data_IF_404002129503
#
_entry.id   IF_404002129503
#
_cell.length_a   1.000
_cell.length_b   1.000
_cell.length_c   1.000
_cell.angle_alpha   90.00
_cell.angle_beta   90.00
_cell.angle_gamma   90.00
#
_symmetry.space_group_name_H-M   'P 1'
#
loop_
_entity.id
_entity.type
_entity.pdbx_description
1 polymer ?
#
# COMPACT_ATOMS: atom_id res chain seq x y z
N UNK A 1 11.63 13.58 4.21
CA UNK A 1 11.20 12.65 3.52
C UNK A 1 10.11 13.13 2.42
N UNK A 2 10.64 13.33 0.99
CA UNK A 2 9.64 14.14 0.34
C UNK A 2 9.30 12.60 -0.18
N UNK A 3 7.88 12.13 -0.41
CA UNK A 3 7.17 11.17 -1.14
C UNK A 3 6.98 11.74 -2.55
N UNK A 4 7.54 11.72 -3.46
CA UNK A 4 7.10 12.72 -4.92
C UNK A 4 5.69 11.99 -5.19
N UNK A 5 4.96 13.30 -6.25
CA UNK A 5 4.05 12.57 -6.83
C UNK A 5 4.33 11.46 -7.71
N UNK A 6 3.57 10.02 -7.43
CA UNK A 6 3.67 8.62 -8.28
C UNK A 6 4.23 8.06 -6.73
N UNK A 7 4.56 8.23 -6.11
CA UNK A 7 4.68 7.16 -4.85
C UNK A 7 3.35 6.24 -4.17
N UNK A 8 3.79 4.82 -4.41
CA UNK A 8 3.32 3.82 -3.40
C UNK A 8 3.87 3.31 -2.76
N UNK A 9 2.96 3.23 -1.25
CA UNK A 9 3.34 2.50 -0.31
C UNK A 9 2.77 1.52 0.42
N UNK A 10 3.35 0.09 0.83
CA UNK A 10 2.66 -0.82 1.63
C UNK A 10 2.28 -0.63 2.90
N UNK A 11 1.58 -0.47 3.91
CA UNK A 11 1.81 -0.91 5.46
C UNK A 11 2.50 -2.02 5.80
N UNK A 12 3.70 -2.07 6.03
CA UNK A 12 4.66 -3.73 6.27
C UNK A 12 4.60 -3.44 7.83
N UNK A 13 4.08 -2.73 8.66
CA UNK A 13 3.27 -2.94 10.40
C UNK A 13 3.07 -4.65 10.30
N UNK A 14 2.85 -4.90 11.94
CA UNK A 14 3.00 -6.58 12.16
C UNK A 14 1.74 -7.06 11.58
N UNK A 15 0.40 -5.98 11.89
CA UNK A 15 -0.79 -6.43 11.80
C UNK A 15 -0.92 -6.89 10.33
N UNK A 16 -0.61 -5.56 9.48
CA UNK A 16 -0.72 -5.31 8.24
C UNK A 16 -0.37 -6.66 7.32
N UNK A 17 1.25 -7.06 7.60
CA UNK A 17 2.30 -8.30 7.13
C UNK A 17 1.30 -9.28 7.68
N UNK A 18 0.67 -9.59 8.62
CA UNK A 18 -0.59 -10.97 9.12
C UNK A 18 -1.58 -10.77 7.75
N UNK A 19 -2.07 -9.61 7.94
CA UNK A 19 -3.15 -9.25 6.63
C UNK A 19 -3.13 -8.94 5.41
N UNK A 20 -2.13 -9.71 4.92
CA UNK A 20 -1.73 -9.53 3.59
C UNK A 20 -1.15 -8.37 2.99
N UNK A 21 -0.66 -7.27 3.64
CA UNK A 21 0.09 -6.39 2.96
C UNK A 21 1.51 -6.68 2.33
N UNK A 22 2.05 -8.01 3.11
CA UNK A 22 3.17 -8.46 1.84
C UNK A 22 3.01 -9.46 0.69
N UNK A 23 1.89 -9.73 0.63
CA UNK A 23 1.28 -9.94 -0.69
C UNK A 23 1.10 -9.14 -1.22
N UNK A 24 0.26 -7.99 -0.75
CA UNK A 24 -0.45 -7.06 -1.23
C UNK A 24 0.71 -6.26 -2.37
N UNK A 25 2.27 -6.00 -1.75
CA UNK A 25 3.39 -5.46 -1.83
C UNK A 25 3.72 -6.72 -2.97
N UNK A 26 3.87 -7.42 -3.05
CA UNK A 26 4.18 -8.88 -4.05
C UNK A 26 3.35 -8.65 -5.43
N UNK A 27 2.26 -8.73 -4.94
CA UNK A 27 1.13 -8.31 -6.24
C UNK A 27 1.54 -7.08 -7.10
N UNK A 28 1.30 -5.98 -6.60
CA UNK A 28 2.04 -4.44 -6.96
C UNK A 28 3.35 -5.10 -7.84
N UNK A 29 4.53 -5.59 -7.31
CA UNK A 29 5.23 -5.68 -7.91
C UNK A 29 5.20 -6.60 -9.34
N UNK A 30 4.53 -7.57 -8.94
CA UNK A 30 4.70 -8.63 -9.94
C UNK A 30 3.77 -7.84 -11.16
N UNK A 31 3.13 -6.96 -10.84
CA UNK A 31 1.99 -6.15 -11.92
C UNK A 31 3.13 -4.88 -12.43
N UNK A 32 3.92 -4.77 -12.23
CA UNK A 32 5.30 -4.12 -12.63
C UNK A 32 5.07 -2.67 -12.12
N UNK A 33 4.32 -2.48 -10.55
CA UNK A 33 4.31 -1.22 -9.81
C UNK A 33 5.17 -1.22 -8.97
N UNK A 34 5.79 -0.06 -9.13
CA UNK A 34 7.23 -0.28 -8.01
C UNK A 34 5.97 0.08 -6.69
N UNK A 35 6.20 -0.29 -5.24
CA UNK A 35 5.72 0.29 -4.00
C UNK A 35 6.99 0.17 -2.85
N UNK A 36 7.16 1.10 -2.28
CA UNK A 36 7.74 1.54 -1.01
C UNK A 36 7.11 0.27 0.26
N UNK A 37 8.11 -0.19 1.09
CA UNK A 37 7.63 -0.60 2.30
C UNK A 37 7.24 0.67 3.22
N UNK A 38 6.42 0.99 3.89
CA UNK A 38 5.96 1.71 4.88
C UNK A 38 6.17 1.10 6.47
N UNK A 39 6.54 1.88 6.82
CA UNK A 39 6.04 1.48 8.70
C UNK A 39 4.89 1.52 8.98
N UNK A 40 4.98 1.12 9.79
CA UNK A 40 3.31 1.24 10.63
C UNK A 40 2.59 2.49 10.46
N UNK A 41 1.40 2.20 9.71
CA UNK A 41 0.52 3.81 9.73
C UNK A 41 -0.18 3.89 10.99
N UNK A 42 -0.48 2.96 11.86
CA UNK A 42 -1.79 2.48 13.00
C UNK A 42 -3.01 2.66 12.35
N UNK A 43 -2.65 2.14 11.75
CA UNK A 43 -4.09 2.08 10.81
C UNK A 43 -4.89 0.94 11.01
N UNK A 44 -4.50 0.01 11.71
CA UNK A 44 -4.59 -1.96 11.90
C UNK A 44 -5.87 -1.98 11.78
N UNK A 45 -7.08 -1.40 12.11
CA UNK A 45 -8.63 -1.51 11.72
C UNK A 45 -8.86 -1.88 10.57
N UNK A 46 -8.00 -1.13 9.44
CA UNK A 46 -8.43 -1.13 8.26
C UNK A 46 -7.35 -2.07 7.63
N UNK A 47 -6.86 -2.94 7.94
CA UNK A 47 -5.68 -3.72 7.55
C UNK A 47 -6.01 -4.42 6.50
N UNK A 48 -5.03 -4.71 5.49
CA UNK A 48 -4.20 -4.26 4.93
C UNK A 48 -4.22 -2.96 4.32
N UNK A 49 -3.31 -2.05 5.29
CA UNK A 49 -2.91 -0.26 4.30
C UNK A 49 -2.19 -0.35 3.41
N UNK A 50 -2.82 0.96 2.58
CA UNK A 50 -1.60 1.17 1.45
C UNK A 50 -1.19 3.29 1.29
N UNK A 51 0.07 3.82 1.18
CA UNK A 51 -0.97 5.07 0.64
C UNK A 51 -0.33 5.02 -0.85
N UNK A 52 -1.19 5.92 -2.14
CA UNK A 52 -1.16 6.05 -3.01
C UNK A 52 -0.93 7.58 -3.57
N UNK A 53 -0.04 8.33 -3.73
CA UNK A 53 -0.22 9.97 -3.62
C UNK A 53 -0.32 10.75 -2.37
N UNK A 54 0.16 9.41 -1.60
CA UNK A 54 -0.07 10.47 -0.07
C UNK A 54 -1.78 10.08 0.68
N UNK A 55 -2.45 9.82 0.10
CA UNK A 55 -3.43 9.45 0.57
C UNK A 55 -3.36 8.18 0.67
N UNK A 56 -4.17 8.17 2.02
CA UNK A 56 -3.99 6.62 3.00
C UNK A 56 -5.72 5.80 2.06
N UNK A 57 -4.88 4.33 1.63
CA UNK A 57 -5.93 3.54 1.35
C UNK A 57 -6.46 2.59 2.14
N UNK A 58 -7.52 2.31 2.68
CA UNK A 58 -7.98 1.59 3.63
C UNK A 58 -8.24 0.20 3.17
N UNK A 59 -7.99 -0.86 3.57
CA UNK A 59 -8.39 -2.15 2.93
C UNK A 59 -8.11 -2.48 1.76
N UNK A 60 -6.65 -2.00 1.45
CA UNK A 60 -5.98 -2.18 0.27
C UNK A 60 -6.33 -3.26 -0.37
N UNK A 61 -6.43 -3.29 -1.61
CA UNK A 61 -6.26 -4.54 -2.57
C UNK A 61 -5.34 -3.87 -3.85
N UNK A 62 -5.05 -5.21 -4.76
CA UNK A 62 -3.57 -4.63 -5.69
C UNK A 62 -5.01 -3.88 -6.79
N UNK A 63 -6.41 -4.25 -6.84
CA UNK A 63 -7.33 -3.79 -7.76
C UNK A 63 -7.48 -2.33 -7.38
N UNK A 64 -7.85 -2.11 -5.98
CA UNK A 64 -8.43 -0.67 -5.62
C UNK A 64 -7.02 0.17 -5.82
N UNK A 65 -6.01 -0.37 -5.32
CA UNK A 65 -4.31 0.82 -5.81
C UNK A 65 -4.44 1.06 -7.47
N UNK A 66 -4.88 -0.30 -8.41
CA UNK A 66 -4.79 -0.01 -9.59
C UNK A 66 -6.03 0.71 -10.25
N UNK A 67 -7.01 1.09 -9.48
CA UNK A 67 -7.79 1.93 -10.20
C UNK A 67 -7.42 3.34 -9.62
N UNK A 68 -7.11 3.41 -8.97
CA UNK A 68 -6.35 4.59 -8.31
C UNK A 68 -5.34 5.10 -8.98
N UNK A 69 -4.56 4.33 -9.82
CA UNK A 69 -3.39 5.08 -10.68
C UNK A 69 -3.57 4.85 -11.41
N UNK A 70 -5.35 5.47 -12.27
CA UNK A 70 -5.85 5.59 -13.56
C UNK A 70 -6.52 6.97 -13.36
N UNK A 71 -7.11 7.30 -11.68
CA UNK A 71 -7.24 8.74 -11.83
C UNK A 71 -6.75 10.06 -11.60
#
# INVERSE_FOLDING_TARGET
>A
MHVEAGAIGVCHGPRCSDYGGRTLAETLEARGVSCEQLACQSLCTYAPTARVDGVAVLHATAEGIALRLQE
#
